data_IF_191603776608
#
_entry.id   IF_191603776608
#
_cell.length_a   1.000
_cell.length_b   1.000
_cell.length_c   1.000
_cell.angle_alpha   90.00
_cell.angle_beta   90.00
_cell.angle_gamma   90.00
#
_symmetry.space_group_name_H-M   'P 1'
#
loop_
_entity.id
_entity.type
_entity.pdbx_description
1 polymer ?
#
# COMPACT_ATOMS: atom_id res chain seq x y z
N UNK A 1 -45.43 5.70 10.16
CA UNK A 1 -44.75 6.32 8.49
C UNK A 1 -42.95 6.16 8.78
N UNK A 2 -42.46 5.01 7.88
CA UNK A 2 -41.01 4.91 7.99
C UNK A 2 -40.49 6.08 6.88
N UNK A 3 -39.87 6.97 7.47
CA UNK A 3 -38.54 8.16 7.22
C UNK A 3 -37.89 7.43 6.16
N UNK A 4 -37.76 6.97 4.75
CA UNK A 4 -36.67 6.70 3.89
C UNK A 4 -35.63 7.39 3.90
N UNK A 5 -34.60 7.02 4.38
CA UNK A 5 -33.18 7.70 4.29
C UNK A 5 -32.83 7.68 3.28
N UNK A 6 -32.62 8.55 2.39
CA UNK A 6 -32.74 8.87 0.81
C UNK A 6 -30.79 9.29 1.38
N UNK A 7 -30.33 9.24 2.09
CA UNK A 7 -28.77 10.15 2.11
C UNK A 7 -27.92 8.44 1.89
N UNK A 8 -28.41 7.35 2.40
CA UNK A 8 -27.12 6.04 2.30
C UNK A 8 -28.26 5.35 0.86
N UNK A 9 -27.10 5.59 -0.21
CA UNK A 9 -27.05 5.18 -1.77
C UNK A 9 -25.73 3.68 -1.12
N UNK A 10 -26.64 2.24 -1.30
CA UNK A 10 -25.49 1.39 -1.37
C UNK A 10 -24.63 1.40 -2.55
N UNK A 11 -23.18 2.13 -1.99
CA UNK A 11 -22.17 1.79 -2.95
C UNK A 11 -22.20 0.63 -3.36
N UNK A 12 -22.24 -0.09 -4.62
CA UNK A 12 -22.32 -1.73 -4.69
C UNK A 12 -20.84 -1.87 -4.36
N UNK A 13 -20.17 -2.61 -3.94
CA UNK A 13 -18.76 -2.60 -3.79
C UNK A 13 -17.58 -3.07 -4.94
N UNK A 14 -18.65 -3.99 -5.65
CA UNK A 14 -18.07 -4.27 -7.07
C UNK A 14 -18.40 -3.25 -8.14
N UNK A 15 -19.13 -1.83 -7.80
CA UNK A 15 -19.00 -1.24 -9.15
C UNK A 15 -17.96 -0.40 -9.13
N UNK A 16 -17.29 -0.48 -10.56
CA UNK A 16 -16.71 0.20 -11.24
C UNK A 16 -15.82 1.55 -10.66
N UNK A 17 -14.75 1.75 -9.93
CA UNK A 17 -14.55 3.38 -9.42
C UNK A 17 -13.77 4.21 -10.60
N UNK A 18 -14.28 5.26 -11.02
CA UNK A 18 -13.27 6.53 -11.75
C UNK A 18 -11.95 6.59 -11.81
N UNK A 19 -11.05 5.78 -12.46
CA UNK A 19 -9.81 5.91 -12.46
C UNK A 19 -9.26 7.22 -12.15
N UNK A 20 -9.85 8.20 -12.37
CA UNK A 20 -9.11 9.29 -12.22
C UNK A 20 -9.54 9.74 -10.59
N UNK A 21 -10.05 8.93 -9.79
CA UNK A 21 -10.33 9.63 -7.97
C UNK A 21 -9.68 8.23 -7.25
N UNK A 22 -9.84 6.83 -8.20
CA UNK A 22 -9.36 5.59 -7.48
C UNK A 22 -8.05 4.94 -8.46
N UNK A 23 -6.92 4.58 -7.83
CA UNK A 23 -6.41 3.45 -8.76
C UNK A 23 -6.45 2.05 -8.60
N UNK A 24 -7.41 1.91 -7.53
CA UNK A 24 -8.19 0.45 -7.64
C UNK A 24 -9.88 0.18 -8.34
N UNK A 25 -9.90 -0.83 -9.16
CA UNK A 25 -11.17 -1.17 -9.91
C UNK A 25 -11.94 -0.69 -9.51
N UNK A 26 -12.22 -1.44 -7.84
CA UNK A 26 -13.26 -1.75 -7.40
C UNK A 26 -13.42 -0.92 -5.64
N UNK A 27 -14.56 -0.80 -5.11
CA UNK A 27 -14.37 -0.51 -3.78
C UNK A 27 -13.73 -1.55 -2.85
N UNK A 28 -14.36 -2.91 -3.10
CA UNK A 28 -13.94 -4.00 -2.57
C UNK A 28 -12.36 -4.42 -2.74
N UNK A 29 -11.65 -3.83 -3.64
CA UNK A 29 -9.94 -3.98 -3.60
C UNK A 29 -9.59 -2.99 -2.59
N UNK A 30 -9.88 -1.78 -3.17
CA UNK A 30 -9.45 -0.74 -1.89
C UNK A 30 -9.60 -1.02 -0.94
N UNK A 31 -10.81 -1.73 -0.28
CA UNK A 31 -11.08 -1.77 1.14
C UNK A 31 -10.27 -2.90 1.40
N UNK A 32 -9.91 -3.76 0.99
CA UNK A 32 -8.83 -5.38 1.22
C UNK A 32 -7.79 -4.59 1.28
N UNK A 33 -7.10 -3.70 0.28
CA UNK A 33 -5.75 -2.71 0.33
C UNK A 33 -5.29 -2.04 1.54
N UNK A 34 -6.82 -1.15 1.75
CA UNK A 34 -6.72 -0.42 3.32
C UNK A 34 -6.39 -1.15 4.56
N UNK A 35 -7.30 -2.25 4.52
CA UNK A 35 -7.38 -3.44 6.00
C UNK A 35 -5.68 -4.03 6.01
N UNK A 36 -5.28 -4.43 5.05
CA UNK A 36 -4.00 -4.87 5.07
C UNK A 36 -2.75 -3.82 5.30
N UNK A 37 -2.93 -3.16 4.71
CA UNK A 37 -1.90 -1.45 4.98
C UNK A 37 -2.33 -1.09 6.44
N UNK A 38 -3.16 -1.14 6.73
CA UNK A 38 -3.17 -0.39 8.20
C UNK A 38 -2.83 -1.59 8.68
N UNK A 39 -2.63 -2.85 9.04
CA UNK A 39 -1.92 -4.16 9.90
C UNK A 39 -0.66 -3.69 10.10
N UNK A 40 -0.17 -3.45 8.84
CA UNK A 40 1.01 -3.67 8.29
C UNK A 40 1.86 -2.60 8.78
N UNK A 41 1.08 -1.02 8.56
CA UNK A 41 1.57 -0.17 9.87
C UNK A 41 1.55 -0.12 10.80
N UNK A 42 0.26 -0.88 11.47
CA UNK A 42 0.91 -1.03 12.91
C UNK A 42 1.69 -1.74 13.45
N UNK A 43 2.08 -2.76 12.58
CA UNK A 43 3.20 -3.72 12.49
C UNK A 43 4.36 -3.69 12.80
N UNK A 44 4.87 -2.31 11.76
CA UNK A 44 6.17 -1.44 11.81
C UNK A 44 5.85 -0.68 12.94
N UNK A 45 4.64 0.20 13.80
CA UNK A 45 4.50 1.01 14.68
C UNK A 45 5.13 0.35 15.94
N UNK A 46 4.42 -1.02 16.08
CA UNK A 46 4.47 -1.67 17.59
C UNK A 46 6.05 -2.80 17.02
N UNK A 47 6.55 -2.36 16.12
CA UNK A 47 8.08 -2.67 16.62
C UNK A 47 9.15 -2.22 16.98
N UNK A 48 9.90 -3.04 17.97
CA UNK A 48 10.72 -2.57 18.80
C UNK A 48 12.41 -2.38 17.98
N UNK A 49 12.06 -2.75 17.22
CA UNK A 49 13.60 -2.23 15.99
C UNK A 49 13.83 -1.30 16.36
N UNK A 50 14.97 -0.79 16.49
CA UNK A 50 15.95 0.55 16.37
C UNK A 50 15.31 1.40 15.05
N UNK A 51 15.29 2.52 15.14
CA UNK A 51 15.62 3.48 13.97
C UNK A 51 17.19 3.58 13.14
N UNK A 52 16.99 3.16 11.75
CA UNK A 52 18.46 3.74 11.34
C UNK A 52 18.14 4.96 10.63
N UNK A 53 19.02 5.48 10.67
CA UNK A 53 19.62 7.39 9.78
C UNK A 53 19.15 6.94 8.10
N UNK A 54 18.88 7.96 7.31
CA UNK A 54 18.41 7.93 5.86
C UNK A 54 19.87 7.14 5.52
N UNK A 55 21.34 7.57 5.82
CA UNK A 55 22.49 7.57 4.88
C UNK A 55 22.50 6.07 4.99
N UNK A 56 21.99 5.39 6.35
CA UNK A 56 22.18 3.71 6.22
C UNK A 56 21.22 2.88 5.63
N UNK A 57 19.87 3.58 5.65
CA UNK A 57 18.86 2.81 4.24
C UNK A 57 19.41 2.57 2.96
N UNK A 58 20.04 3.77 2.86
CA UNK A 58 20.40 3.90 1.72
C UNK A 58 21.47 3.28 1.04
N UNK A 59 22.38 2.91 1.65
CA UNK A 59 23.76 2.09 1.93
C UNK A 59 23.03 0.83 1.48
N UNK A 60 22.12 0.52 2.73
CA UNK A 60 21.66 -1.21 2.37
C UNK A 60 21.10 -1.47 1.13
N UNK A 61 20.14 -0.44 0.86
CA UNK A 61 19.52 -0.02 -0.33
C UNK A 61 20.21 -0.79 -1.36
N UNK A 62 21.73 -0.04 -1.45
CA UNK A 62 23.00 0.21 -2.74
C UNK A 62 23.11 -1.12 -2.45
N UNK A 63 23.59 -2.03 -1.25
CA UNK A 63 24.42 -3.22 -1.36
C UNK A 63 23.19 -4.53 -1.61
N UNK A 64 22.07 -4.28 -1.65
CA UNK A 64 21.11 -4.97 -2.15
C UNK A 64 21.42 -4.90 -3.88
N UNK A 65 20.92 -3.39 -4.37
CA UNK A 65 21.21 -3.37 -5.86
C UNK A 65 22.03 -4.04 -6.59
N UNK A 66 23.36 -4.02 -6.08
CA UNK A 66 25.03 -4.49 -6.48
C UNK A 66 25.08 -6.26 -6.14
N UNK A 67 24.39 -6.87 -5.16
CA UNK A 67 23.91 -7.88 -5.03
C UNK A 67 23.07 -8.52 -5.97
N UNK A 68 22.33 -8.29 -6.73
CA UNK A 68 21.41 -8.53 -7.81
C UNK A 68 21.92 -7.79 -9.16
N UNK A 69 22.59 -6.90 -9.24
CA UNK A 69 23.08 -6.71 -10.66
C UNK A 69 23.88 -7.38 -11.44
N UNK A 70 23.84 -7.83 -12.87
CA UNK A 70 24.14 -8.55 -13.66
C UNK A 70 25.68 -8.26 -13.90
N UNK A 71 26.48 -9.04 -13.13
CA UNK A 71 28.01 -8.29 -13.79
C UNK A 71 28.35 -8.06 -14.65
N UNK A 72 29.00 -6.87 -15.52
CA UNK A 72 29.21 -6.93 -16.21
C UNK A 72 30.46 -7.60 -16.97
N UNK A 73 30.35 -8.58 -17.93
CA UNK A 73 30.92 -9.41 -18.25
C UNK A 73 32.22 -8.28 -18.58
N UNK A 74 33.19 -8.40 -18.17
CA UNK A 74 34.43 -7.80 -18.89
C UNK A 74 35.07 -8.20 -19.91
N UNK A 75 34.80 -7.47 -21.43
CA UNK A 75 35.12 -7.59 -22.15
C UNK A 75 37.17 -7.71 -22.55
#
# INVERSE_FOLDING_TARGET
MPGSNIWRTPVNRTTPLDPRISEFETQEQANRYTSWFRARVQEAIDSETPLIPHDQVMAEMWAVIEQHSPKKATA
#
